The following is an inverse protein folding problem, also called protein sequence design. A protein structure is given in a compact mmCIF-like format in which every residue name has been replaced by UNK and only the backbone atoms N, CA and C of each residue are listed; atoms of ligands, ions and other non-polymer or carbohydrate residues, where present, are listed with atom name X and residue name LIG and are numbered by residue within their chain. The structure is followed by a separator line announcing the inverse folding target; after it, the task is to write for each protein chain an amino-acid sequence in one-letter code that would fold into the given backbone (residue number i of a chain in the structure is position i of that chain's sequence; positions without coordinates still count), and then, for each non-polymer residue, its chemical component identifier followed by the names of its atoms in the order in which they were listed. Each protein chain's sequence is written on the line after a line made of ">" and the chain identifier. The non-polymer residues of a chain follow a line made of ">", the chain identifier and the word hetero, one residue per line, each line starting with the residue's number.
data_IF_597062172143
#
_entry.id   IF_597062172143
#
_cell.length_a   1.000
_cell.length_b   1.000
_cell.length_c   1.000
_cell.angle_alpha   90.00
_cell.angle_beta   90.00
_cell.angle_gamma   90.00
#
_symmetry.space_group_name_H-M   'P 1'
#
loop_
_entity.id
_entity.type
_entity.pdbx_description
1 polymer ?
#
# COMPACT_ATOMS: atom_id res chain seq x y z
N UNK A 1 8.81 -11.64 -0.17
CA UNK A 1 9.88 -12.28 1.22
C UNK A 1 10.15 -10.83 1.79
N UNK A 2 9.79 -10.59 3.47
CA UNK A 2 10.39 -9.38 4.47
C UNK A 2 11.62 -9.80 4.46
N UNK A 3 12.49 -8.23 4.47
CA UNK A 3 13.77 -7.99 5.28
C UNK A 3 13.59 -8.66 7.07
N UNK A 4 12.83 -8.28 7.76
CA UNK A 4 12.52 -8.47 9.01
C UNK A 4 12.74 -9.71 9.27
N UNK A 5 12.18 -10.60 8.39
CA UNK A 5 11.78 -12.31 8.36
C UNK A 5 12.15 -13.22 7.31
N UNK A 6 13.76 -13.22 7.56
CA UNK A 6 13.93 -14.08 6.03
C UNK A 6 13.94 -15.14 6.12
N UNK A 7 13.92 -15.82 6.80
CA UNK A 7 13.46 -16.93 6.83
C UNK A 7 12.00 -17.52 7.37
N UNK A 8 11.14 -16.98 6.68
CA UNK A 8 10.06 -17.15 6.63
C UNK A 8 9.73 -17.15 5.01
N UNK A 9 9.34 -18.24 4.60
CA UNK A 9 8.71 -18.16 3.17
C UNK A 9 7.56 -17.62 2.64
N UNK A 10 7.47 -17.30 1.90
CA UNK A 10 6.32 -16.57 0.96
C UNK A 10 5.31 -17.79 0.37
N UNK A 11 4.34 -17.49 0.55
CA UNK A 11 3.25 -18.60 -0.06
C UNK A 11 3.41 -19.29 -1.51
N UNK A 12 3.91 -17.86 -2.25
CA UNK A 12 4.87 -18.74 -3.75
C UNK A 12 5.61 -19.17 -3.65
N UNK A 13 6.63 -19.21 -2.37
CA UNK A 13 7.67 -20.14 -2.47
C UNK A 13 7.18 -21.35 -1.56
N UNK A 14 5.73 -21.30 -1.25
CA UNK A 14 5.12 -22.87 -0.88
C UNK A 14 4.66 -23.43 -1.82
N UNK A 15 4.69 -22.81 -3.13
CA UNK A 15 3.57 -23.55 -4.38
C UNK A 15 2.72 -22.87 -4.28
N UNK A 16 1.89 -22.33 -3.40
CA UNK A 16 0.75 -21.45 -3.39
C UNK A 16 0.47 -20.33 -4.33
N UNK A 17 0.34 -20.63 -5.62
CA UNK A 17 0.76 -18.78 -6.51
C UNK A 17 -0.27 -18.40 -6.80
N UNK A 18 -0.11 -16.83 -6.67
CA UNK A 18 -0.83 -15.50 -6.19
C UNK A 18 -1.79 -15.91 -5.08
N UNK A 19 -1.02 -15.99 -4.29
CA UNK A 19 -1.64 -15.76 -2.81
C UNK A 19 -0.50 -14.92 -2.15
N UNK A 20 -0.66 -13.63 -2.68
CA UNK A 20 -0.02 -12.53 -2.05
C UNK A 20 -0.99 -11.55 -1.99
N UNK A 21 -0.84 -10.98 -0.53
CA UNK A 21 -1.57 -10.59 -0.04
C UNK A 21 -0.67 -9.42 1.40
N UNK A 22 -0.90 -8.25 0.77
CA UNK A 22 -0.46 -7.00 1.66
C UNK A 22 -1.68 -6.43 2.29
N UNK A 23 -1.10 -5.62 3.24
CA UNK A 23 -1.81 -4.65 4.39
C UNK A 23 -1.24 -3.26 3.44
N UNK A 24 -2.11 -2.52 3.18
CA UNK A 24 -1.43 -0.97 2.74
C UNK A 24 -2.11 -0.01 3.64
N UNK A 25 -1.22 1.35 3.46
CA UNK A 25 -1.93 2.50 3.86
C UNK A 25 -1.42 3.51 3.03
N UNK A 26 -2.18 4.71 3.41
CA UNK A 26 -2.52 5.95 2.31
C UNK A 26 -2.72 6.99 2.92
N UNK A 27 -2.99 7.60 2.28
CA UNK A 27 -3.15 9.48 2.27
C UNK A 27 -4.27 9.84 1.36
N UNK A 28 -5.68 10.35 1.76
CA UNK A 28 -6.52 10.46 1.28
C UNK A 28 -6.84 12.12 1.29
N UNK A 29 -7.08 12.97 0.18
CA UNK A 29 -7.74 14.24 0.35
C UNK A 29 -8.70 14.58 -0.03
N UNK A 30 -9.69 15.42 -0.01
CA UNK A 30 -10.88 15.70 -0.35
C UNK A 30 -10.96 15.87 -1.98
N UNK A 31 -11.96 15.67 -2.70
CA UNK A 31 -12.08 15.73 -3.72
C UNK A 31 -12.60 16.77 -4.25
N UNK A 32 -11.81 17.38 -5.46
CA UNK A 32 -11.47 18.80 -6.16
C UNK A 32 -10.22 19.69 -5.67
N UNK A 33 -9.87 18.91 -4.93
CA UNK A 33 -8.03 20.00 -4.57
C UNK A 33 -7.53 20.31 -5.76
N UNK A 34 -7.33 22.22 -5.74
CA UNK A 34 -6.35 22.34 -7.24
C UNK A 34 -5.08 21.89 -7.07
N UNK A 35 -5.01 21.40 -8.20
CA UNK A 35 -3.50 20.87 -8.68
C UNK A 35 -2.29 21.34 -8.32
N UNK A 36 -1.84 22.26 -7.61
CA UNK A 36 -1.04 23.08 -6.75
C UNK A 36 -0.89 22.60 -5.18
N UNK A 37 -1.60 22.60 -4.51
CA UNK A 37 -2.09 21.83 -3.37
C UNK A 37 -1.74 20.81 -3.30
N UNK A 38 -2.55 19.51 -4.49
CA UNK A 38 -2.32 18.48 -4.40
C UNK A 38 -0.78 17.98 -4.79
N UNK A 39 -0.07 19.13 -5.73
CA UNK A 39 1.35 18.95 -5.96
C UNK A 39 1.83 18.98 -4.76
N UNK A 40 2.00 20.02 -3.58
CA UNK A 40 2.73 20.77 -2.48
C UNK A 40 2.52 19.74 -1.49
N UNK A 41 1.09 18.78 -1.54
CA UNK A 41 0.96 17.80 -0.33
C UNK A 41 1.58 16.20 -0.45
N UNK A 42 1.77 16.05 -1.83
CA UNK A 42 2.61 14.96 -2.48
C UNK A 42 3.54 15.10 -1.98
N UNK A 43 4.47 16.37 -2.40
CA UNK A 43 5.91 16.87 -1.87
C UNK A 43 6.47 16.66 -0.53
N UNK A 44 5.38 17.34 0.11
CA UNK A 44 5.75 17.29 1.44
C UNK A 44 5.68 15.89 2.01
N UNK A 45 4.34 15.19 1.90
CA UNK A 45 4.33 13.60 2.37
C UNK A 45 5.19 12.68 1.96
N UNK A 46 6.01 12.84 0.50
CA UNK A 46 7.30 12.02 0.27
C UNK A 46 8.92 12.69 0.81
N UNK A 47 8.53 13.75 1.44
CA UNK A 47 9.51 14.47 1.98
C UNK A 47 9.74 13.88 3.86
N UNK A 48 8.41 13.94 4.10
CA UNK A 48 8.22 13.71 5.45
C UNK A 48 8.36 11.83 5.76
N UNK A 49 7.97 10.34 4.31
CA UNK A 49 8.37 9.77 4.32
C UNK A 49 9.64 8.88 4.34
N UNK A 50 10.49 10.04 3.63
CA UNK A 50 12.10 9.58 3.68
C UNK A 50 12.98 10.74 4.51
N UNK A 51 12.23 11.36 5.67
CA UNK A 51 13.04 11.97 7.03
C UNK A 51 13.64 10.34 7.10
N UNK A 52 14.78 10.72 7.78
CA UNK A 52 15.84 9.39 8.26
C UNK A 52 14.90 9.01 9.41
N UNK A 53 14.65 9.54 10.34
CA UNK A 53 13.47 9.29 11.71
C UNK A 53 12.39 8.34 11.77
N UNK A 54 11.50 9.05 10.60
CA UNK A 54 10.29 8.74 10.34
C UNK A 54 10.08 7.34 9.53
N UNK A 55 11.18 7.29 8.00
CA UNK A 55 11.90 6.70 7.97
C UNK A 55 12.49 5.08 8.42
N UNK A 56 13.08 4.90 9.24
CA UNK A 56 13.64 4.37 10.25
C UNK A 56 12.43 3.84 11.32
N UNK A 57 11.60 4.51 11.81
CA UNK A 57 10.44 3.91 12.29
C UNK A 57 9.73 3.15 11.77
N UNK A 58 9.00 3.52 10.64
CA UNK A 58 8.62 2.55 9.68
C UNK A 58 9.34 1.49 9.17
N UNK A 59 10.23 1.20 8.87
CA UNK A 59 10.93 0.23 7.94
C UNK A 59 11.21 -1.03 9.73
N UNK A 60 11.23 -0.15 10.98
CA UNK A 60 11.46 -1.19 12.06
C UNK A 60 9.99 -1.66 12.49
N UNK A 61 8.94 -1.55 12.13
CA UNK A 61 7.60 -1.80 12.13
C UNK A 61 7.21 -2.65 10.74
N UNK A 62 8.20 -3.11 9.84
CA UNK A 62 8.27 -3.82 8.64
C UNK A 62 7.45 -3.44 7.70
N UNK A 63 6.93 -1.65 7.44
CA UNK A 63 6.63 -1.25 6.53
C UNK A 63 7.49 -1.02 5.44
N UNK A 64 6.92 -0.66 4.00
CA UNK A 64 7.86 -0.49 2.89
C UNK A 64 7.56 0.61 2.68
N UNK A 65 8.42 1.75 2.12
CA UNK A 65 7.99 3.41 1.68
C UNK A 65 8.01 2.73 0.24
N UNK A 66 6.92 3.09 -0.17
CA UNK A 66 6.23 3.10 -1.95
C UNK A 66 6.58 4.38 -1.97
N UNK A 67 6.13 5.19 -1.60
CA UNK A 67 5.58 7.08 -1.78
C UNK A 67 5.66 7.25 -3.17
N UNK A 68 4.28 6.73 -4.20
CA UNK A 68 4.41 6.70 -5.60
C UNK A 68 3.32 8.02 -5.87
N UNK A 69 3.44 8.22 -6.76
CA UNK A 69 2.46 9.26 -7.79
C UNK A 69 1.02 9.52 -7.18
N UNK A 70 0.07 10.15 -7.13
CA UNK A 70 -1.37 10.43 -6.89
C UNK A 70 -2.03 9.24 -8.24
N UNK A 71 -1.52 9.15 -9.16
CA UNK A 71 -1.85 8.41 -10.54
C UNK A 71 -1.91 7.21 -10.27
N UNK A 72 -0.08 6.92 -9.87
CA UNK A 72 0.36 5.53 -9.52
C UNK A 72 -0.63 4.66 -7.83
N UNK A 73 -0.84 6.09 -7.20
CA UNK A 73 -1.63 5.13 -6.03
C UNK A 73 -3.67 5.39 -6.54
N UNK A 74 -3.80 5.99 -7.48
CA UNK A 74 -5.49 5.57 -7.96
C UNK A 74 -5.47 4.41 -8.83
N UNK A 75 -4.73 4.22 -9.61
CA UNK A 75 -4.52 2.66 -10.25
C UNK A 75 -4.48 1.43 -9.40
N UNK A 76 -3.14 1.84 -8.38
CA UNK A 76 -3.11 0.56 -7.45
C UNK A 76 -4.79 0.37 -6.88
N UNK A 77 -5.03 1.41 -6.26
CA UNK A 77 -6.64 1.43 -5.46
C UNK A 77 -7.42 0.93 -6.23
N UNK A 78 -7.96 1.37 -7.37
CA UNK A 78 -8.64 0.65 -8.16
C UNK A 78 -8.37 -1.05 -8.67
N UNK A 79 -7.36 -1.43 -8.83
CA UNK A 79 -6.69 -2.73 -8.86
C UNK A 79 -6.81 -3.62 -7.99
N UNK A 80 -6.56 -2.73 -6.81
CA UNK A 80 -6.87 -4.00 -5.68
C UNK A 80 -8.62 -4.04 -4.92
N UNK A 81 -9.50 -3.19 -5.00
CA UNK A 81 -10.64 -2.76 -5.38
C UNK A 81 -11.24 -3.72 -6.31
N UNK A 82 -11.06 -3.89 -7.33
CA UNK A 82 -11.35 -4.84 -7.70
C UNK A 82 -11.15 -6.58 -7.63
N UNK A 83 -9.48 -6.56 -7.44
CA UNK A 83 -9.27 -7.83 -6.31
C UNK A 83 -9.74 -8.72 -5.41
N UNK A 84 -10.25 -7.23 -4.52
CA UNK A 84 -10.72 -7.58 -3.27
C UNK A 84 -12.44 -7.69 -3.48
N UNK A 85 -12.85 -6.77 -4.78
CA UNK A 85 -14.53 -7.12 -4.71
C UNK A 85 -14.68 -9.05 -5.25
N UNK A 86 -13.91 -9.58 -6.08
CA UNK A 86 -13.99 -10.74 -6.74
C UNK A 86 -13.77 -11.67 -5.19
N UNK A 87 -12.58 -11.71 -4.67
CA UNK A 87 -12.12 -12.68 -3.03
C UNK A 87 -13.89 -12.34 -2.57
N UNK A 88 -14.40 -11.31 -2.03
CA UNK A 88 -15.89 -11.31 -1.37
C UNK A 88 -16.98 -12.12 -1.89
N UNK A 89 -17.30 -12.18 -3.43
CA UNK A 89 -18.23 -12.18 -4.21
C UNK A 89 -17.88 -14.02 -3.93
N UNK A 90 -16.79 -14.13 -4.58
CA UNK A 90 -16.74 -15.69 -4.57
C UNK A 90 -16.51 -16.38 -3.19
N UNK A 91 -16.30 -15.98 -2.22
CA UNK A 91 -16.11 -16.18 -0.90
C UNK A 91 -17.19 -16.25 -0.10
N UNK A 92 -18.25 -15.69 -0.85
CA UNK A 92 -19.55 -14.82 0.01
C UNK A 92 -19.46 -14.30 1.41
N UNK A 93 -18.23 -13.76 1.82
CA UNK A 93 -18.21 -12.89 2.78
C UNK A 93 -19.11 -11.63 2.85
N UNK A 94 -19.51 -11.63 3.94
CA UNK A 94 -20.27 -10.49 4.27
C UNK A 94 -19.56 -9.72 5.89
N UNK A 95 -19.99 -8.74 5.66
CA UNK A 95 -19.02 -7.75 6.69
C UNK A 95 -20.07 -7.91 8.20
N UNK A 96 -21.22 -8.21 8.34
CA UNK A 96 -22.41 -8.55 9.19
C UNK A 96 -23.35 -9.53 8.82
#
# INVERSE_FOLDING_TARGET
>A
RSPLLPEVPTMDELGLKGVTVYSWQAFAAPKGLPADIKARLHDALVAGLNDPAVKAKLLDLGFEIVANTPDQFAAFQASEFARWKKVIEVGKITAD
#
